data_IF_284213396734
#
_entry.id   IF_284213396734
#
_cell.length_a   1.000
_cell.length_b   1.000
_cell.length_c   1.000
_cell.angle_alpha   90.00
_cell.angle_beta   90.00
_cell.angle_gamma   90.00
#
_symmetry.space_group_name_H-M   'P 1'
#
loop_
_entity.id
_entity.type
_entity.pdbx_description
1 polymer ?
#
# COMPACT_ATOMS: atom_id res chain seq x y z
N UNK A 1 -17.45 -9.39 -11.06
CA UNK A 1 -18.50 -8.97 -9.96
C UNK A 1 -17.78 -8.48 -8.97
N UNK A 2 -16.80 -8.64 -8.42
CA UNK A 2 -16.44 -8.82 -6.89
C UNK A 2 -15.26 -7.67 -7.30
N UNK A 3 -14.69 -7.49 -8.62
CA UNK A 3 -14.03 -6.03 -8.91
C UNK A 3 -14.52 -5.25 -9.11
N UNK A 4 -16.00 -5.27 -9.88
CA UNK A 4 -16.77 -4.31 -9.81
C UNK A 4 -17.31 -3.71 -8.63
N UNK A 5 -17.59 -4.36 -7.98
CA UNK A 5 -17.97 -3.67 -5.98
C UNK A 5 -17.09 -3.19 -5.76
N UNK A 6 -15.48 -4.28 -5.71
CA UNK A 6 -14.27 -2.72 -5.52
C UNK A 6 -14.66 -1.88 -5.75
N UNK A 7 -14.84 -1.87 -7.24
CA UNK A 7 -14.39 -0.06 -8.09
C UNK A 7 -15.77 0.57 -7.53
N UNK A 8 -16.73 0.00 -7.21
CA UNK A 8 -18.09 0.83 -6.60
C UNK A 8 -17.77 1.19 -5.13
N UNK A 9 -17.43 0.11 -4.48
CA UNK A 9 -16.70 1.26 -3.14
C UNK A 9 -15.75 2.09 -2.88
N UNK A 10 -14.75 1.81 -3.61
CA UNK A 10 -13.65 3.35 -4.16
C UNK A 10 -14.31 4.78 -4.42
N UNK A 11 -15.39 4.38 -5.32
CA UNK A 11 -16.08 5.69 -5.79
C UNK A 11 -16.92 5.96 -4.12
N UNK A 12 -17.32 5.32 -3.77
CA UNK A 12 -18.36 5.44 -2.64
C UNK A 12 -17.40 6.37 -1.80
N UNK A 13 -15.88 5.58 -1.01
CA UNK A 13 -15.43 5.87 0.10
C UNK A 13 -14.10 7.65 -0.48
N UNK A 14 -14.22 7.57 -1.57
CA UNK A 14 -14.06 8.82 -2.21
C UNK A 14 -12.80 9.69 -1.83
N UNK A 15 -12.77 10.14 -1.00
CA UNK A 15 -11.59 10.94 -0.85
C UNK A 15 -10.17 10.43 -1.04
N UNK A 16 -10.44 8.97 -1.22
CA UNK A 16 -8.59 8.76 -1.78
C UNK A 16 -8.90 8.49 -2.99
N UNK A 17 -10.07 8.02 -3.65
CA UNK A 17 -10.59 7.65 -4.96
C UNK A 17 -9.88 8.56 -5.97
N UNK A 18 -8.81 7.63 -6.46
CA UNK A 18 -8.39 8.39 -7.74
C UNK A 18 -9.40 7.91 -9.32
N UNK A 19 -9.35 8.73 -10.36
CA UNK A 19 -9.71 8.13 -11.02
C UNK A 19 -8.83 7.04 -11.70
N UNK A 20 -9.57 6.37 -12.72
CA UNK A 20 -9.12 5.34 -13.67
C UNK A 20 -7.51 5.88 -14.24
N UNK A 21 -7.67 6.55 -14.65
CA UNK A 21 -6.36 7.64 -15.03
C UNK A 21 -5.34 7.55 -14.33
N UNK A 22 -5.74 8.00 -13.05
CA UNK A 22 -4.42 8.10 -12.35
C UNK A 22 -4.30 6.84 -11.47
N UNK A 23 -5.06 6.05 -11.61
CA UNK A 23 -4.48 4.68 -10.50
C UNK A 23 -3.54 4.05 -11.94
N UNK A 24 -3.84 4.72 -13.50
CA UNK A 24 -3.13 4.24 -14.55
C UNK A 24 -1.52 4.30 -14.69
N UNK A 25 -1.74 5.73 -14.02
CA UNK A 25 -0.74 6.57 -14.39
C UNK A 25 0.65 6.25 -13.11
N UNK A 26 -0.06 5.89 -11.49
CA UNK A 26 1.00 5.44 -10.79
C UNK A 26 1.33 3.84 -10.70
N UNK A 27 0.51 3.25 -11.41
CA UNK A 27 0.95 1.77 -11.95
C UNK A 27 2.26 1.73 -12.80
N UNK A 28 2.24 2.60 -13.90
CA UNK A 28 2.93 2.86 -14.83
C UNK A 28 4.45 3.33 -14.45
N UNK A 29 4.06 3.96 -12.85
CA UNK A 29 5.24 4.54 -12.53
C UNK A 29 7.04 3.24 -12.39
N UNK A 30 8.22 3.86 -12.67
CA UNK A 30 9.35 2.63 -12.01
C UNK A 30 9.11 2.14 -10.54
N UNK A 31 9.31 0.95 -10.22
CA UNK A 31 9.14 0.19 -8.97
C UNK A 31 9.50 1.47 -7.72
N UNK A 32 11.28 2.27 -7.85
CA UNK A 32 11.59 3.48 -7.25
C UNK A 32 10.64 4.65 -6.69
N UNK A 33 9.63 4.96 -8.17
CA UNK A 33 8.79 5.79 -8.15
C UNK A 33 7.60 5.29 -7.42
N UNK A 34 6.86 4.29 -7.65
CA UNK A 34 5.65 3.82 -6.61
C UNK A 34 5.66 4.08 -5.44
N UNK A 35 7.33 3.47 -4.85
CA UNK A 35 7.37 3.44 -3.73
C UNK A 35 7.36 4.86 -2.71
N UNK A 36 8.47 5.76 -3.38
CA UNK A 36 8.31 6.94 -2.92
C UNK A 36 6.81 7.57 -3.16
N UNK A 37 6.17 7.17 -3.76
CA UNK A 37 4.53 7.66 -3.81
C UNK A 37 3.49 7.17 -3.09
N UNK A 38 4.00 5.90 -2.32
CA UNK A 38 3.76 5.27 -1.30
C UNK A 38 3.87 5.77 0.07
N UNK A 39 5.24 6.29 0.35
CA UNK A 39 5.61 6.76 1.41
C UNK A 39 4.97 8.17 2.12
N UNK A 40 5.30 9.06 0.74
CA UNK A 40 4.56 10.45 0.99
C UNK A 40 2.92 10.35 0.76
N UNK A 41 2.29 9.51 0.10
CA UNK A 41 0.77 9.28 0.53
C UNK A 41 0.67 8.91 1.55
N UNK A 42 1.39 7.61 2.24
CA UNK A 42 0.59 6.69 3.26
C UNK A 42 1.38 7.93 4.65
N UNK A 43 2.07 8.58 4.75
CA UNK A 43 2.31 9.78 5.41
C UNK A 43 1.24 10.97 5.89
N UNK A 44 0.70 11.15 4.40
CA UNK A 44 0.01 12.23 4.15
C UNK A 44 -0.91 12.24 4.98
N UNK A 45 -1.97 10.69 4.73
CA UNK A 45 -2.99 10.07 4.99
C UNK A 45 -2.73 9.11 6.69
N UNK A 46 -2.00 8.76 7.00
CA UNK A 46 -1.94 8.26 8.40
C UNK A 46 -2.53 6.55 7.75
N UNK A 47 -2.74 6.15 6.74
CA UNK A 47 -3.69 5.02 6.26
C UNK A 47 -2.95 3.94 5.01
N UNK A 48 -2.82 2.92 5.71
CA UNK A 48 -2.32 1.90 4.68
C UNK A 48 -3.07 0.69 4.17
N UNK A 49 -3.35 0.16 3.00
CA UNK A 49 -4.01 -0.97 2.72
C UNK A 49 -3.60 -2.00 2.33
N UNK A 50 -4.00 -2.98 2.64
CA UNK A 50 -4.13 -3.95 2.42
C UNK A 50 -5.26 -5.08 1.58
N UNK A 51 -5.14 -6.50 1.14
CA UNK A 51 -6.30 -7.37 0.82
C UNK A 51 -6.23 -8.35 1.76
N UNK A 52 -7.97 -8.38 1.38
CA UNK A 52 -8.32 -9.49 3.03
C UNK A 52 -9.49 -10.25 2.13
N UNK A 53 -9.50 -11.95 2.11
CA UNK A 53 -10.71 -12.81 2.12
C UNK A 53 -10.70 -13.13 3.30
N UNK A 54 -10.33 -14.81 3.67
CA UNK A 54 -9.92 -15.84 4.95
C UNK A 54 -9.10 -15.00 5.58
N UNK A 55 -8.10 -14.41 4.99
CA UNK A 55 -6.85 -14.00 5.50
C UNK A 55 -6.41 -13.11 4.75
N UNK A 56 -4.50 -12.69 5.04
CA UNK A 56 -4.43 -11.44 4.52
C UNK A 56 -3.61 -12.47 2.60
N UNK A 57 -3.76 -11.32 2.26
CA UNK A 57 -3.16 -11.61 0.49
C UNK A 57 -1.55 -12.02 0.82
N UNK A 58 -1.13 -12.99 0.86
CA UNK A 58 0.58 -13.34 0.70
C UNK A 58 0.96 -13.96 -0.86
N UNK A 59 2.11 -12.94 -1.37
CA UNK A 59 2.81 -13.38 -2.30
C UNK A 59 4.04 -13.59 -2.15
N UNK A 60 4.72 -14.30 -3.27
CA UNK A 60 5.88 -14.70 -3.20
C UNK A 60 6.52 -14.24 -4.39
N UNK A 61 8.15 -13.98 -3.73
CA UNK A 61 8.71 -13.41 -5.00
C UNK A 61 9.44 -14.48 -5.75
N UNK A 62 10.58 -14.63 -6.58
CA UNK A 62 10.56 -15.38 -7.62
C UNK A 62 11.82 -16.23 -7.01
N UNK A 63 12.49 -15.68 -6.11
CA UNK A 63 13.02 -16.45 -4.79
C UNK A 63 12.65 -17.32 -4.07
N UNK A 64 11.22 -17.02 -3.86
CA UNK A 64 10.78 -17.74 -2.50
C UNK A 64 10.68 -16.82 -1.40
N UNK A 65 10.49 -15.59 -1.55
CA UNK A 65 10.60 -15.08 -0.05
C UNK A 65 8.93 -14.60 -0.29
N UNK A 66 8.23 -14.98 0.81
CA UNK A 66 7.01 -14.56 0.85
C UNK A 66 6.84 -12.61 1.15
N UNK A 67 6.06 -12.32 1.07
CA UNK A 67 5.86 -10.99 0.69
C UNK A 67 4.35 -10.46 1.01
N UNK A 68 4.24 -9.62 2.41
CA UNK A 68 2.81 -8.67 2.53
C UNK A 68 2.56 -7.26 1.62
N UNK A 69 1.55 -7.98 0.50
CA UNK A 69 1.65 -6.24 -0.27
C UNK A 69 0.94 -5.44 0.22
N UNK A 70 1.30 -4.46 -0.04
CA UNK A 70 0.67 -2.91 0.58
C UNK A 70 0.49 -2.00 -0.05
N UNK A 71 -0.60 -1.00 -0.44
CA UNK A 71 -0.96 0.04 -1.05
C UNK A 71 -0.98 1.16 -0.30
N UNK A 72 -0.87 2.50 -1.13
CA UNK A 72 -1.40 3.76 0.10
C UNK A 72 -2.86 3.83 -0.46
N UNK A 73 -3.94 3.31 -1.22
CA UNK A 73 -4.89 3.99 -1.33
C UNK A 73 -5.87 2.48 -1.48
N UNK A 74 -7.18 2.76 -1.35
CA UNK A 74 -8.19 1.34 -1.40
C UNK A 74 -8.23 1.18 -2.91
N UNK A 75 -8.42 2.14 -3.70
CA UNK A 75 -8.26 2.05 -5.08
C UNK A 75 -7.33 1.57 -5.37
N UNK A 76 -6.06 1.73 -5.46
CA UNK A 76 -5.01 0.91 -6.00
C UNK A 76 -5.00 -0.38 -5.26
N UNK A 77 -5.50 -0.81 -4.02
CA UNK A 77 -5.12 -2.33 -3.57
C UNK A 77 -6.62 -3.03 -4.54
N UNK A 78 -7.37 -2.09 -4.67
CA UNK A 78 -8.86 -2.55 -5.14
C UNK A 78 -8.25 -3.55 -6.75
N UNK A 79 -7.61 -2.71 -7.50
CA UNK A 79 -6.80 -2.54 -8.90
C UNK A 79 -6.35 -4.05 -8.97
N UNK A 80 -5.47 -4.34 -7.78
CA UNK A 80 -4.42 -5.53 -7.71
C UNK A 80 -5.53 -6.67 -6.85
N UNK A 81 -7.08 -6.92 -6.78
CA UNK A 81 -7.94 -7.89 -6.29
C UNK A 81 -8.41 -8.57 -7.79
N UNK A 82 -6.93 -9.11 -8.33
CA UNK A 82 -7.25 -9.79 -9.21
C UNK A 82 -6.32 -10.75 -9.59
N UNK A 83 -6.81 -12.22 -10.72
CA UNK A 83 -5.57 -12.95 -10.80
C UNK A 83 -5.78 -13.97 -9.41
N UNK A 84 -4.49 -14.13 -8.96
CA UNK A 84 -4.61 -15.25 -7.49
C UNK A 84 -5.44 -14.47 -6.28
N UNK A 85 -5.67 -13.15 -6.44
CA UNK A 85 -6.69 -12.08 -5.27
C UNK A 85 -7.53 -11.81 -5.84
N UNK A 86 -8.61 -12.62 -6.97
CA UNK A 86 -9.49 -11.97 -6.95
C UNK A 86 -10.80 -12.69 -6.02
N UNK A 87 -11.50 -11.92 -5.11
CA UNK A 87 -12.05 -12.01 -4.19
C UNK A 87 -11.83 -11.30 -3.31
N UNK A 88 -10.72 -10.83 -2.85
CA UNK A 88 -10.29 -10.26 -1.83
C UNK A 88 -10.70 -9.03 -1.86
N UNK A 89 -10.73 -7.77 -0.65
CA UNK A 89 -11.39 -6.68 -0.31
C UNK A 89 -10.19 -5.83 0.07
N UNK A 90 -10.24 -4.31 0.25
CA UNK A 90 -8.88 -3.56 0.57
C UNK A 90 -9.74 -3.71 1.87
N UNK A 91 -8.60 -3.22 2.89
CA UNK A 91 -8.69 -3.57 3.89
C UNK A 91 -7.64 -2.42 4.80
N UNK A 92 -8.05 -1.06 5.48
CA UNK A 92 -7.03 -0.50 6.15
C UNK A 92 -6.32 -0.39 7.13
N UNK A 93 -5.23 -0.33 7.61
CA UNK A 93 -4.59 -0.11 8.65
C UNK A 93 -3.93 1.71 8.81
N UNK A 94 -4.11 1.97 10.38
CA UNK A 94 -3.36 2.91 10.40
C UNK A 94 -2.01 2.95 10.47
N UNK A 95 -1.44 4.00 10.41
CA UNK A 95 -0.14 3.99 10.52
C UNK A 95 0.33 3.75 11.70
N UNK A 96 0.23 3.93 12.96
CA UNK A 96 0.31 3.27 14.11
C UNK A 96 0.24 2.06 14.35
N UNK A 97 -0.77 1.33 14.06
CA UNK A 97 -0.96 0.11 13.72
C UNK A 97 0.15 -1.08 13.05
N UNK A 98 0.71 -0.32 11.66
CA UNK A 98 1.78 -0.36 10.92
C UNK A 98 3.32 -1.04 11.51
N UNK A 99 3.07 0.19 12.27
CA UNK A 99 4.43 0.20 13.21
C UNK A 99 4.52 -0.68 14.50
N UNK A 100 3.43 -0.75 15.15
CA UNK A 100 3.39 -1.29 16.31
C UNK A 100 3.12 -2.95 15.83
N UNK A 101 2.38 -3.04 14.98
CA UNK A 101 2.09 -4.53 14.77
C UNK A 101 1.97 -5.29 14.00
N UNK A 102 1.91 -4.69 12.67
CA UNK A 102 2.04 -5.26 11.64
C UNK A 102 3.66 -5.51 11.73
N UNK A 103 4.74 -4.50 11.06
CA UNK A 103 5.44 -4.83 10.67
C UNK A 103 6.43 -5.54 11.65
N UNK A 104 6.57 -5.61 13.33
CA UNK A 104 6.79 -6.46 14.08
C UNK A 104 6.38 -7.96 13.55
N UNK A 105 5.46 -8.47 13.48
CA UNK A 105 4.78 -9.46 12.95
C UNK A 105 5.30 -10.54 11.92
N UNK A 106 5.26 -9.20 10.79
CA UNK A 106 5.77 -9.58 9.50
C UNK A 106 7.32 -9.64 9.82
N UNK A 107 8.05 -9.20 10.51
CA UNK A 107 9.43 -9.54 11.08
C UNK A 107 9.55 -11.21 11.62
N UNK A 108 8.67 -11.19 12.51
CA UNK A 108 8.40 -12.40 12.78
C UNK A 108 8.39 -13.56 12.00
N UNK A 109 7.50 -13.34 11.35
CA UNK A 109 6.87 -14.45 10.77
C UNK A 109 8.13 -14.54 9.17
N UNK A 110 9.08 -13.60 9.24
CA UNK A 110 9.73 -13.50 8.24
C UNK A 110 8.88 -13.18 6.54
N UNK A 111 8.00 -12.66 6.66
CA UNK A 111 7.74 -11.50 5.38
C UNK A 111 8.21 -10.52 5.28
N UNK A 112 8.49 -10.62 4.25
CA UNK A 112 8.85 -9.06 3.71
C UNK A 112 7.32 -7.94 3.42
N UNK A 113 7.36 -6.52 3.61
CA UNK A 113 6.16 -5.99 2.93
C UNK A 113 6.19 -5.71 1.75
N UNK A 114 5.51 -5.70 0.57
CA UNK A 114 5.46 -5.82 -0.73
C UNK A 114 4.87 -4.05 -0.68
N UNK A 115 5.72 -3.13 -1.69
CA UNK A 115 5.04 -2.01 -1.83
C UNK A 115 4.83 -1.61 -3.06
N UNK A 116 3.24 -1.19 -3.52
CA UNK A 116 2.07 -0.70 -4.56
C UNK A 116 2.88 -1.88 -5.43
N UNK A 117 2.71 -3.08 -5.60
CA UNK A 117 2.57 -4.35 -6.52
C UNK A 117 1.31 -4.08 -7.72
N UNK A 118 1.66 -4.26 -8.89
CA UNK A 118 0.22 -3.93 -9.96
C UNK A 118 0.05 -5.18 -10.07
N UNK A 119 -0.66 -5.05 -11.23
CA UNK A 119 -1.56 -6.24 -11.37
C UNK A 119 -0.57 -7.76 -12.84
N UNK A 120 0.56 -6.98 -12.89
CA UNK A 120 1.58 -7.39 -13.55
C UNK A 120 2.99 -7.29 -12.92
N UNK A 121 3.57 -6.50 -12.42
CA UNK A 121 4.50 -6.53 -11.83
C UNK A 121 5.11 -6.78 -9.95
N UNK A 122 5.48 -6.65 -9.77
CA UNK A 122 5.87 -6.92 -8.14
C UNK A 122 6.46 -5.42 -7.87
N UNK A 123 6.35 -5.15 -6.64
CA UNK A 123 6.71 -4.02 -6.07
C UNK A 123 7.84 -3.94 -5.32
N UNK A 124 8.66 -2.96 -4.89
CA UNK A 124 9.55 -3.41 -4.09
C UNK A 124 9.45 -3.77 -2.97
N UNK A 125 10.76 -4.68 -2.08
CA UNK A 125 10.10 -5.16 -0.98
C UNK A 125 11.47 -4.52 -0.26
N UNK A 126 11.23 -3.58 0.17
CA UNK A 126 12.27 -2.86 1.72
C UNK A 126 12.25 -3.55 2.47
N UNK A 127 13.53 -4.00 3.42
CA UNK A 127 13.27 -4.15 4.60
C UNK A 127 12.31 -3.81 5.54
N UNK A 128 11.70 -4.76 6.76
CA UNK A 128 11.04 -3.62 8.15
C UNK A 128 11.77 -2.07 8.38
N UNK A 129 13.13 -2.47 8.58
CA UNK A 129 13.81 -1.22 9.13
C UNK A 129 13.73 -0.12 8.18
N UNK A 130 13.86 -0.57 6.63
CA UNK A 130 13.72 0.68 5.69
C UNK A 130 12.71 1.25 5.74
N UNK A 131 11.35 0.00 5.29
CA UNK A 131 10.40 1.09 5.52
C UNK A 131 9.96 1.81 6.45
N UNK A 132 10.38 1.40 7.78
CA UNK A 132 10.00 2.51 8.93
C UNK A 132 10.90 3.53 9.27
N UNK A 133 12.30 3.00 8.30
CA UNK A 133 12.81 4.69 8.35
C UNK A 133 12.42 5.86 7.24
N UNK A 134 12.08 5.08 6.46
CA UNK A 134 11.08 5.93 5.09
C UNK A 134 10.09 6.51 5.54
N UNK A 135 8.84 6.04 6.19
CA UNK A 135 8.34 6.78 6.98
C UNK A 135 8.25 7.71 7.79
N UNK A 136 9.03 7.26 8.94
CA UNK A 136 8.93 8.38 10.17
C UNK A 136 10.06 9.53 9.35
N UNK A 137 10.77 9.16 8.42
CA UNK A 137 11.41 10.63 8.02
C UNK A 137 10.45 11.86 7.41
N UNK A 138 9.70 10.73 6.34
CA UNK A 138 8.61 11.79 5.73
C UNK A 138 7.76 12.21 6.77
N UNK A 139 7.42 11.54 8.04
CA UNK A 139 6.31 12.16 8.85
C UNK A 139 7.26 13.27 9.38
N UNK A 140 8.93 13.32 9.96
CA UNK A 140 9.63 14.43 10.46
C UNK A 140 9.29 15.50 9.35
N UNK A 141 9.39 15.09 8.55
CA UNK A 141 9.61 16.40 7.46
C UNK A 141 8.43 17.11 7.09
N UNK A 142 6.94 16.82 7.42
CA UNK A 142 6.03 16.82 7.40
C UNK A 142 5.32 18.31 8.70
N UNK A 143 6.18 17.29 9.93
CA UNK A 143 6.13 18.22 11.36
C UNK A 143 7.28 19.44 11.19
N UNK A 144 8.12 18.97 10.55
CA UNK A 144 9.55 20.55 10.58
C UNK A 144 8.44 21.39 9.77
N UNK A 145 7.80 21.02 8.74
CA UNK A 145 7.30 22.41 8.17
C UNK A 145 5.74 22.49 7.95
N UNK A 146 5.37 22.99 8.94
CA UNK A 146 3.25 22.69 9.18
C UNK A 146 3.29 24.21 8.98
N UNK A 147 3.84 24.87 8.46
CA UNK A 147 2.97 26.06 7.49
C UNK A 147 3.68 26.08 6.21
N UNK A 148 3.83 25.69 5.88
CA UNK A 148 3.51 24.97 4.37
C UNK A 148 2.15 25.05 3.65
N UNK A 149 1.83 25.66 4.55
CA UNK A 149 0.47 25.31 4.02
C UNK A 149 0.05 25.85 2.89
N UNK A 150 0.32 26.23 3.05
CA UNK A 150 0.20 26.25 3.26
C UNK A 150 -0.37 26.64 2.75
N UNK A 151 -0.42 26.17 2.63
CA UNK A 151 -0.76 25.80 2.67
C UNK A 151 -1.09 26.42 2.38
#
# INVERSE_FOLDING_TARGET
MRRFFCILWGDITSFDAMSPDSQAHIFALPKALRYEHFIRRVADTGRVWGLVSDGWAIGKTDDGALVFPLWPTSALACQCAVLEWEGYTPREFGLQELFDELLPQLEADGILPGITYTPDEYGLTPSHAQLRKDLTARLRQRAAAPNDPVE
#
